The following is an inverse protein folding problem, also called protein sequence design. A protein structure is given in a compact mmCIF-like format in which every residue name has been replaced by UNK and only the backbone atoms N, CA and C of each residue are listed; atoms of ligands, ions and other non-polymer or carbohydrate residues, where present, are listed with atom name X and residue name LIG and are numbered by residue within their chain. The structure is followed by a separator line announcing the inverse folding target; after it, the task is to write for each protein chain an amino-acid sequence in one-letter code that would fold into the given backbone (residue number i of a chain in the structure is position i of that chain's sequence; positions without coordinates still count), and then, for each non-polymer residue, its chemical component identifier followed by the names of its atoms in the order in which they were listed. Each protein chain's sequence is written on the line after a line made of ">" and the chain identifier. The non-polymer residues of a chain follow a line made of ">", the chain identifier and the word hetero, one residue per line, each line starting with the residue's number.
data_IF_187665118434
#
_entry.id   IF_187665118434
#
_cell.length_a   1.000
_cell.length_b   1.000
_cell.length_c   1.000
_cell.angle_alpha   90.00
_cell.angle_beta   90.00
_cell.angle_gamma   90.00
#
_symmetry.space_group_name_H-M   'P 1'
#
loop_
_entity.id
_entity.type
_entity.pdbx_description
1 polymer ?
#
# COMPACT_ATOMS: atom_id res chain seq x y z
N UNK A 1 -4.55 -13.81 -39.51
CA UNK A 1 -5.63 -12.77 -38.67
C UNK A 1 -5.55 -13.48 -37.43
N UNK A 2 -5.27 -14.74 -37.00
CA UNK A 2 -5.19 -15.28 -35.91
C UNK A 2 -3.68 -14.70 -34.94
N UNK A 3 -2.78 -14.11 -35.75
CA UNK A 3 -1.93 -13.40 -35.64
C UNK A 3 -1.71 -11.99 -34.34
N UNK A 4 -3.11 -11.52 -34.90
CA UNK A 4 -3.12 -9.99 -34.47
C UNK A 4 -3.99 -10.78 -32.98
N UNK A 5 -4.92 -11.67 -32.77
CA UNK A 5 -5.93 -12.29 -31.69
C UNK A 5 -4.81 -12.99 -30.64
N UNK A 6 -3.53 -13.52 -31.05
CA UNK A 6 -2.28 -14.09 -30.35
C UNK A 6 -1.47 -12.98 -30.10
N UNK A 7 -1.36 -11.86 -30.56
CA UNK A 7 -0.41 -10.33 -30.30
C UNK A 7 -1.38 -9.96 -29.06
N UNK A 8 -2.04 -9.52 -29.02
CA UNK A 8 -3.59 -9.13 -28.33
C UNK A 8 -3.43 -9.87 -27.01
N UNK A 9 -3.51 -11.06 -27.53
CA UNK A 9 -3.70 -12.19 -25.83
C UNK A 9 -2.47 -12.10 -25.11
N UNK A 10 -1.09 -12.01 -26.03
CA UNK A 10 -0.04 -12.27 -25.56
C UNK A 10 0.40 -10.91 -24.87
N UNK A 11 -0.23 -9.44 -25.17
CA UNK A 11 0.18 -8.18 -24.32
C UNK A 11 -0.92 -8.71 -23.24
N UNK A 12 -2.16 -9.09 -23.06
CA UNK A 12 -3.10 -8.61 -22.26
C UNK A 12 -2.93 -9.82 -21.12
N UNK A 13 -2.12 -11.08 -21.61
CA UNK A 13 -1.52 -12.18 -20.06
C UNK A 13 0.01 -11.24 -19.48
N UNK A 14 0.71 -10.28 -20.21
CA UNK A 14 1.99 -10.38 -20.10
C UNK A 14 1.69 -8.72 -19.18
N UNK A 15 0.65 -8.00 -19.49
CA UNK A 15 -0.13 -6.95 -18.69
C UNK A 15 -0.69 -7.70 -17.40
N UNK A 16 -1.40 -8.63 -17.62
CA UNK A 16 -2.04 -9.19 -16.18
C UNK A 16 -1.05 -9.30 -15.04
N UNK A 17 -0.16 -10.42 -15.65
CA UNK A 17 1.00 -10.65 -14.93
C UNK A 17 2.05 -9.77 -14.50
N UNK A 18 2.17 -8.27 -15.00
CA UNK A 18 2.69 -7.39 -14.62
C UNK A 18 2.52 -6.29 -13.16
N UNK A 19 0.65 -6.38 -13.58
CA UNK A 19 -0.36 -6.30 -12.71
C UNK A 19 -0.70 -6.94 -11.29
N UNK A 20 -0.67 -8.09 -11.28
CA UNK A 20 -0.51 -8.96 -10.33
C UNK A 20 0.53 -9.47 -9.65
N UNK A 21 2.04 -9.04 -10.33
CA UNK A 21 3.48 -9.10 -9.74
C UNK A 21 4.32 -8.20 -9.71
N UNK A 22 3.91 -7.03 -10.49
CA UNK A 22 5.16 -6.16 -10.87
C UNK A 22 5.14 -5.41 -9.07
N UNK A 23 5.78 -4.35 -9.06
CA UNK A 23 6.06 -3.47 -7.63
C UNK A 23 4.93 -2.83 -6.63
N UNK A 24 3.60 -3.13 -7.39
CA UNK A 24 2.87 -2.79 -6.40
C UNK A 24 2.02 -3.33 -5.67
N UNK A 25 2.71 -4.59 -5.85
CA UNK A 25 2.28 -5.75 -4.69
C UNK A 25 3.31 -6.28 -3.52
N UNK A 26 4.27 -5.26 -3.63
CA UNK A 26 4.92 -5.31 -1.76
C UNK A 26 4.19 -4.45 -1.17
N UNK A 27 3.20 -3.44 -1.52
CA UNK A 27 2.48 -2.68 -0.51
C UNK A 27 0.75 -2.84 -0.71
N UNK A 28 0.28 -3.61 -1.39
CA UNK A 28 -1.56 -4.46 -1.21
C UNK A 28 -1.21 -5.80 -0.76
N UNK A 29 -1.25 -5.79 0.58
CA UNK A 29 -1.26 -6.33 1.54
C UNK A 29 -2.23 -5.72 2.50
N UNK A 30 -2.16 -4.51 2.82
CA UNK A 30 -2.89 -3.60 3.60
C UNK A 30 -3.73 -2.81 2.93
N UNK A 31 -5.05 -2.87 2.81
CA UNK A 31 -6.08 -2.19 3.12
C UNK A 31 -6.86 -1.90 1.42
N UNK A 32 -8.41 -2.45 1.27
CA UNK A 32 -9.68 -1.66 0.81
C UNK A 32 -9.29 0.01 0.81
N UNK A 33 -9.45 0.78 -0.34
CA UNK A 33 -9.69 1.73 -0.65
C UNK A 33 -8.25 3.00 -0.99
N UNK A 34 -8.62 3.47 -2.19
CA UNK A 34 -7.70 4.88 -2.50
C UNK A 34 -6.54 4.39 -3.47
N UNK A 35 -6.98 5.33 -4.55
CA UNK A 35 -5.75 5.73 -5.27
C UNK A 35 -4.30 5.84 -5.13
N UNK A 36 -3.50 5.89 -6.47
CA UNK A 36 -2.21 5.57 -6.19
C UNK A 36 -1.67 7.09 -6.62
N UNK A 37 -0.92 6.99 -4.51
CA UNK A 37 -0.44 8.63 -4.78
C UNK A 37 1.16 8.23 -4.24
N UNK A 38 2.12 8.26 -5.18
CA UNK A 38 3.78 8.35 -4.72
C UNK A 38 3.83 9.01 -3.69
N UNK A 39 3.72 8.45 -2.41
CA UNK A 39 4.38 9.48 -1.20
C UNK A 39 5.55 9.16 -1.20
N UNK A 40 6.54 9.82 -1.95
CA UNK A 40 7.51 10.96 -1.51
C UNK A 40 7.08 11.18 0.44
N UNK A 41 7.54 10.33 0.95
CA UNK A 41 7.21 10.67 2.42
C UNK A 41 7.65 12.38 2.32
N UNK A 42 6.72 13.17 2.23
CA UNK A 42 7.25 14.64 2.65
C UNK A 42 8.18 14.49 4.25
N UNK A 43 8.44 15.95 4.71
CA UNK A 43 8.86 16.03 6.03
C UNK A 43 8.09 15.55 6.99
N UNK A 44 8.54 14.73 7.78
CA UNK A 44 7.70 14.63 9.07
C UNK A 44 7.66 15.22 9.98
N UNK A 45 6.77 15.70 10.13
CA UNK A 45 6.08 16.80 11.40
C UNK A 45 6.74 16.21 12.36
N UNK A 46 7.53 16.52 13.63
CA UNK A 46 7.30 16.14 14.70
C UNK A 46 6.84 14.99 15.67
N UNK A 47 5.70 15.74 15.28
CA UNK A 47 4.15 14.71 15.72
C UNK A 47 3.77 13.67 15.03
N UNK A 48 4.28 13.18 13.94
CA UNK A 48 3.60 12.42 13.15
C UNK A 48 4.71 11.34 12.68
N UNK A 49 6.34 10.95 13.72
CA UNK A 49 6.96 10.47 13.78
C UNK A 49 6.48 8.84 14.68
N UNK A 50 6.82 7.85 13.99
CA UNK A 50 6.44 6.50 14.53
C UNK A 50 6.39 6.28 15.92
N UNK A 51 7.39 7.15 16.73
CA UNK A 51 7.95 6.82 17.68
C UNK A 51 7.00 8.03 19.01
N UNK A 52 6.48 8.93 18.47
CA UNK A 52 5.18 9.65 18.81
C UNK A 52 3.96 8.74 19.23
N UNK A 53 3.75 8.48 17.97
CA UNK A 53 2.43 7.49 17.85
C UNK A 53 2.11 6.36 18.79
N UNK A 54 3.65 5.60 18.92
CA UNK A 54 3.49 4.79 19.97
C UNK A 54 3.94 4.95 21.33
N UNK A 55 4.21 5.69 21.84
CA UNK A 55 4.08 6.79 23.28
C UNK A 55 2.61 7.22 23.22
N UNK A 56 1.71 7.25 22.53
CA UNK A 56 0.80 7.59 22.67
C UNK A 56 -0.18 6.41 22.63
N UNK A 57 -0.30 5.51 21.83
CA UNK A 57 -0.88 3.92 22.44
C UNK A 57 -0.36 3.67 23.13
N UNK A 58 0.74 3.96 23.90
CA UNK A 58 1.50 3.43 25.50
C UNK A 58 0.58 4.00 26.22
N UNK A 59 0.27 5.04 26.35
CA UNK A 59 -0.35 6.15 26.78
C UNK A 59 -1.79 5.62 26.87
N UNK A 60 -2.51 5.46 26.22
CA UNK A 60 -4.16 5.59 25.69
C UNK A 60 -4.58 3.95 25.88
N UNK A 61 -3.44 3.00 26.16
CA UNK A 61 -3.44 1.96 26.94
C UNK A 61 -2.85 1.36 28.09
N UNK A 62 -2.90 2.54 28.87
CA UNK A 62 -1.97 2.42 29.92
C UNK A 62 -3.33 2.33 31.10
N UNK A 63 -2.97 2.50 32.65
CA UNK A 63 -4.11 1.36 33.17
C UNK A 63 -5.04 2.44 33.31
N UNK A 64 -6.08 3.00 32.55
CA UNK A 64 -7.17 4.12 32.57
C UNK A 64 -8.83 2.91 32.53
N UNK A 65 -8.51 1.53 32.23
CA UNK A 65 -9.43 0.90 32.52
C UNK A 65 -9.95 -0.32 33.34
N UNK A 66 -9.11 0.76 34.42
CA UNK A 66 -9.74 0.67 35.94
C UNK A 66 -10.48 1.62 36.75
N UNK A 67 -11.72 2.07 36.10
CA UNK A 67 -13.22 2.90 36.99
C UNK A 67 -13.88 2.27 36.91
#
# INVERSE_FOLDING_TARGET
>A
MTFLLAIVGLAAIGFLLWRAFGPALAERRDTTTGRPTSRSHGPVGPDDDADFLRDLDRRTRGPNDEL
#
